data_IF_839480675603
#
_entry.id   IF_839480675603
#
_cell.length_a   1.000
_cell.length_b   1.000
_cell.length_c   1.000
_cell.angle_alpha   90.00
_cell.angle_beta   90.00
_cell.angle_gamma   90.00
#
_symmetry.space_group_name_H-M   'P 1'
#
loop_
_entity.id
_entity.type
_entity.pdbx_description
1 polymer ?
#
# COMPACT_ATOMS: atom_id res chain seq x y z
N UNK A 1 -22.21 19.27 -20.79
CA UNK A 1 -21.20 19.94 -20.11
C UNK A 1 -20.25 18.72 -20.63
N UNK A 2 -19.24 18.64 -20.06
CA UNK A 2 -17.74 18.24 -20.26
C UNK A 2 -18.13 17.18 -18.55
N UNK A 3 -17.91 15.99 -18.36
CA UNK A 3 -17.46 15.57 -17.16
C UNK A 3 -17.03 16.51 -16.25
N UNK A 4 -17.32 17.03 -15.01
CA UNK A 4 -16.09 17.73 -14.09
C UNK A 4 -14.74 16.85 -14.25
N UNK A 5 -13.74 17.15 -14.01
CA UNK A 5 -12.53 17.29 -13.75
C UNK A 5 -12.42 16.53 -12.94
N UNK A 6 -12.24 15.49 -12.38
CA UNK A 6 -11.96 14.48 -10.76
C UNK A 6 -9.99 15.13 -10.65
N UNK A 7 -10.74 15.93 -9.52
CA UNK A 7 -9.26 16.55 -9.16
C UNK A 7 -8.94 16.72 -7.63
N UNK A 8 -10.16 16.24 -6.84
CA UNK A 8 -10.30 16.28 -5.51
C UNK A 8 -10.31 14.92 -5.11
N UNK A 9 -10.27 14.96 -3.73
CA UNK A 9 -10.23 13.28 -2.52
C UNK A 9 -11.84 12.86 -2.81
N UNK A 10 -12.51 14.21 -2.72
CA UNK A 10 -14.39 14.00 -2.64
C UNK A 10 -14.61 14.02 -4.46
N UNK A 11 -14.03 14.40 -4.96
CA UNK A 11 -14.04 13.79 -6.77
C UNK A 11 -14.48 12.17 -6.98
N UNK A 12 -12.85 12.26 -6.15
CA UNK A 12 -12.32 10.61 -6.31
C UNK A 12 -13.32 9.37 -5.55
N UNK A 13 -13.79 10.10 -4.31
CA UNK A 13 -14.98 9.54 -3.98
C UNK A 13 -16.24 9.07 -4.52
N UNK A 14 -16.58 10.06 -5.32
CA UNK A 14 -17.84 10.21 -6.07
C UNK A 14 -17.60 9.31 -7.76
N UNK A 15 -16.70 9.06 -7.81
CA UNK A 15 -15.38 8.37 -9.03
C UNK A 15 -16.08 7.22 -9.29
N UNK A 16 -16.96 6.70 -10.12
CA UNK A 16 -17.23 5.16 -10.26
C UNK A 16 -17.11 4.28 -12.04
N UNK A 17 -15.99 3.72 -12.48
CA UNK A 17 -15.90 3.16 -13.56
C UNK A 17 -15.73 2.01 -13.37
N UNK A 18 -16.47 0.99 -13.73
CA UNK A 18 -17.22 -0.71 -13.61
C UNK A 18 -15.52 -1.26 -13.74
N UNK A 19 -15.10 -1.64 -12.78
CA UNK A 19 -14.44 -2.73 -13.03
C UNK A 19 -12.82 -2.53 -12.94
N UNK A 20 -12.80 -0.68 -13.03
CA UNK A 20 -11.68 -0.37 -12.55
C UNK A 20 -11.43 0.24 -11.31
N UNK A 21 -10.09 0.25 -10.78
CA UNK A 21 -9.72 1.07 -9.56
C UNK A 21 -9.09 2.33 -9.79
N UNK A 22 -9.01 3.11 -9.27
CA UNK A 22 -8.79 4.55 -9.27
C UNK A 22 -8.25 5.33 -8.27
N UNK A 23 -6.80 6.00 -8.75
CA UNK A 23 -6.12 6.60 -7.83
C UNK A 23 -6.15 8.00 -8.25
N UNK A 24 -5.77 9.18 -7.07
CA UNK A 24 -5.70 10.71 -7.69
C UNK A 24 -4.18 10.58 -7.04
N UNK A 25 -3.40 11.29 -8.05
CA UNK A 25 -1.99 11.92 -7.93
C UNK A 25 -1.83 13.85 -8.37
N UNK A 26 -1.38 14.26 -7.07
CA UNK A 26 -1.48 15.90 -7.57
C UNK A 26 -2.94 16.09 -8.30
N UNK A 27 -4.07 16.12 -8.17
CA UNK A 27 -5.03 16.39 -8.63
C UNK A 27 -5.01 15.45 -9.98
N UNK A 28 -4.13 14.24 -10.56
CA UNK A 28 -4.21 13.86 -11.92
C UNK A 28 -5.19 12.52 -11.60
N UNK A 29 -6.30 11.89 -12.04
CA UNK A 29 -6.86 11.21 -12.25
C UNK A 29 -5.66 9.72 -12.83
N UNK A 30 -5.65 8.47 -11.84
CA UNK A 30 -4.99 7.55 -12.27
C UNK A 30 -6.32 6.18 -12.53
N UNK A 31 -6.26 5.90 -13.54
CA UNK A 31 -7.63 4.84 -14.05
C UNK A 31 -6.94 3.54 -13.89
N UNK A 32 -6.74 2.17 -13.82
CA UNK A 32 -6.53 1.17 -13.50
C UNK A 32 -7.00 -0.20 -13.97
N UNK A 33 -6.76 -0.87 -14.84
CA UNK A 33 -7.14 -2.67 -14.61
C UNK A 33 -6.83 -3.17 -13.71
N UNK A 34 -8.22 -4.06 -12.76
CA UNK A 34 -7.96 -4.82 -12.03
C UNK A 34 -7.03 -5.60 -12.05
N UNK A 35 -5.99 -5.84 -11.28
CA UNK A 35 -4.75 -7.00 -10.86
C UNK A 35 -5.64 -8.59 -11.33
N UNK A 36 -4.63 -9.25 -12.12
CA UNK A 36 -5.13 -10.55 -12.07
C UNK A 36 -4.92 -11.83 -11.10
N UNK A 37 -4.94 -12.36 -10.72
CA UNK A 37 -5.62 -13.83 -10.20
C UNK A 37 -4.37 -14.04 -8.85
N UNK A 38 -2.71 -14.23 -10.03
CA UNK A 38 -2.01 -14.38 -8.56
C UNK A 38 -1.24 -13.13 -8.23
N UNK A 39 -1.79 -12.00 -8.54
CA UNK A 39 -1.41 -11.25 -7.68
C UNK A 39 -2.19 -10.97 -6.55
N UNK A 40 -4.06 -10.96 -6.59
CA UNK A 40 -4.78 -11.58 -5.80
C UNK A 40 -4.26 -12.61 -4.48
N UNK A 41 -4.11 -13.73 -4.78
CA UNK A 41 -3.39 -15.09 -4.14
C UNK A 41 -2.48 -13.80 -3.00
N UNK A 42 -1.45 -14.06 -3.76
CA UNK A 42 -0.02 -13.42 -3.20
C UNK A 42 -0.83 -12.30 -2.12
N UNK A 43 -1.05 -11.23 -2.57
CA UNK A 43 -1.98 -10.15 -1.54
C UNK A 43 -2.68 -10.39 -0.10
N UNK A 44 -3.66 -11.79 -0.46
CA UNK A 44 -4.37 -12.43 0.31
C UNK A 44 -3.20 -13.08 1.49
N UNK A 45 -2.25 -13.99 1.17
CA UNK A 45 -1.31 -14.49 1.89
C UNK A 45 -0.88 -13.83 2.61
N UNK A 46 -0.49 -12.08 2.46
CA UNK A 46 0.88 -11.76 2.71
C UNK A 46 -0.42 -10.76 4.10
N UNK A 47 -1.16 -10.64 3.43
CA UNK A 47 -2.17 -10.13 4.12
C UNK A 47 -2.44 -10.92 5.36
N UNK A 48 -2.94 -12.23 5.12
CA UNK A 48 -3.10 -12.95 6.40
C UNK A 48 -2.20 -12.91 7.53
N UNK A 49 -0.92 -13.39 7.00
CA UNK A 49 0.04 -12.99 8.00
C UNK A 49 0.33 -12.05 8.63
N UNK A 50 0.22 -10.96 7.66
CA UNK A 50 0.29 -10.01 8.32
C UNK A 50 -0.41 -9.27 9.55
N UNK A 51 -2.01 -9.43 9.37
CA UNK A 51 -3.41 -9.62 10.13
C UNK A 51 -3.12 -10.71 11.38
N UNK A 52 -2.93 -12.00 11.15
CA UNK A 52 -2.71 -12.92 12.33
C UNK A 52 -1.91 -12.18 13.62
N UNK A 53 -0.31 -11.96 12.71
CA UNK A 53 0.00 -11.24 13.76
C UNK A 53 0.24 -9.92 14.37
N UNK A 54 -0.66 -9.12 13.86
CA UNK A 54 -0.91 -7.60 14.63
C UNK A 54 -2.17 -8.27 15.22
N UNK A 55 -3.28 -8.69 15.22
CA UNK A 55 -4.04 -8.72 15.97
C UNK A 55 -4.08 -9.56 17.16
N UNK A 56 -2.98 -10.77 17.08
CA UNK A 56 -2.45 -11.72 18.08
C UNK A 56 -1.68 -10.76 19.34
N UNK A 57 -1.10 -9.91 18.90
CA UNK A 57 -0.07 -9.38 19.55
C UNK A 57 -0.42 -7.64 19.68
N UNK A 58 -1.40 -7.10 19.50
CA UNK A 58 -2.27 -6.36 19.57
C UNK A 58 -1.59 -5.38 19.01
N UNK A 59 -0.84 -4.84 18.10
CA UNK A 59 -0.24 -3.55 17.80
C UNK A 59 -0.96 -2.60 16.70
N UNK A 60 -2.46 -2.72 16.40
CA UNK A 60 -3.10 -1.66 15.12
C UNK A 60 -3.88 -2.64 14.65
N UNK A 61 -4.09 -1.92 13.58
CA UNK A 61 -5.14 -2.67 12.39
C UNK A 61 -4.36 -2.94 10.88
N UNK A 62 -4.33 -3.81 10.15
CA UNK A 62 -4.33 -3.59 8.82
C UNK A 62 -5.09 -3.68 7.80
N UNK A 63 -4.45 -3.00 7.12
CA UNK A 63 -5.75 -2.38 5.96
C UNK A 63 -5.66 -3.26 5.16
N UNK A 64 -6.32 -3.68 3.81
CA UNK A 64 -7.04 -4.40 2.76
C UNK A 64 -6.76 -3.30 1.88
N UNK A 65 -6.06 -4.13 0.38
CA UNK A 65 -6.72 -3.37 -0.90
C UNK A 65 -7.62 -2.73 -0.96
N UNK A 66 -7.80 -1.90 -2.13
CA UNK A 66 -8.65 -0.82 -2.63
C UNK A 66 -9.02 0.28 -1.98
N UNK A 67 -8.23 0.50 -0.29
CA UNK A 67 -9.13 1.68 0.50
C UNK A 67 -7.69 2.52 0.11
N UNK A 68 -8.26 3.74 0.15
CA UNK A 68 -7.33 4.84 -0.15
C UNK A 68 -6.63 5.44 1.11
N UNK A 69 -5.99 6.21 0.87
CA UNK A 69 -5.58 7.71 1.96
C UNK A 69 -5.18 8.41 1.13
N UNK A 70 -5.58 9.52 1.87
CA UNK A 70 -5.33 10.68 1.37
C UNK A 70 -3.47 11.86 2.04
N UNK A 71 -2.86 11.25 1.12
CA UNK A 71 -1.14 11.50 1.52
C UNK A 71 -0.66 12.52 1.83
N UNK A 72 -1.36 13.59 0.53
CA UNK A 72 -0.91 14.77 0.12
C UNK A 72 -2.48 15.73 -0.33
N UNK A 73 -2.22 17.07 -0.11
CA UNK A 73 -3.13 18.08 -0.31
C UNK A 73 -2.91 19.35 -1.06
N UNK A 74 -3.70 19.71 -1.88
CA UNK A 74 -3.27 21.03 -2.37
C UNK A 74 -2.36 21.43 -3.69
N UNK A 75 -1.94 19.92 -4.53
CA UNK A 75 -3.33 19.13 -4.99
C UNK A 75 -3.29 17.76 -4.20
N UNK A 76 -3.89 17.29 -3.89
CA UNK A 76 -4.90 16.10 -3.65
C UNK A 76 -3.66 14.67 -4.32
N UNK A 77 -3.32 14.03 -3.58
CA UNK A 77 -2.98 12.55 -3.83
C UNK A 77 -3.44 11.65 -3.27
N UNK A 78 -4.17 10.62 -3.40
CA UNK A 78 -5.13 9.42 -3.29
C UNK A 78 -4.08 8.04 -3.40
N UNK A 79 -3.39 7.61 -2.24
CA UNK A 79 -3.33 6.14 -3.11
C UNK A 79 -3.85 4.81 -2.30
N UNK A 80 -3.88 4.02 -2.60
CA UNK A 80 -4.54 2.94 -2.55
C UNK A 80 -3.36 1.40 -2.93
N UNK A 81 -3.01 1.03 -1.68
CA UNK A 81 -1.73 0.18 -1.30
C UNK A 81 -2.42 -1.36 -1.23
N UNK A 82 -1.88 -2.22 -1.82
CA UNK A 82 -2.32 -3.87 -1.82
C UNK A 82 -2.81 -4.24 -0.30
N UNK A 83 -1.64 -3.69 0.39
CA UNK A 83 -1.91 -3.59 2.30
C UNK A 83 -1.32 -2.80 2.84
N UNK A 84 -1.99 -2.58 3.74
CA UNK A 84 -1.17 -1.02 4.78
C UNK A 84 -1.32 -1.54 6.23
N UNK A 85 -1.03 -1.35 7.35
CA UNK A 85 -0.97 -1.23 8.46
C UNK A 85 -0.83 0.33 9.41
N UNK A 86 -1.57 0.40 10.11
CA UNK A 86 -1.85 1.49 11.06
C UNK A 86 -1.45 1.26 12.78
N UNK A 87 -0.12 1.59 13.18
CA UNK A 87 -0.28 1.41 14.39
C UNK A 87 -1.27 1.51 15.63
N UNK A 88 -1.46 1.18 16.49
CA UNK A 88 -2.29 1.42 17.48
C UNK A 88 -2.75 2.66 18.12
N UNK A 89 -1.46 3.86 18.55
CA UNK A 89 -1.67 4.44 19.11
C UNK A 89 -2.21 5.85 18.35
N UNK A 90 -2.14 5.82 16.63
CA UNK A 90 -2.49 5.96 15.54
C UNK A 90 -4.13 6.04 15.15
N UNK A 91 -4.82 4.92 15.33
CA UNK A 91 -6.22 4.42 14.90
C UNK A 91 -7.07 5.67 14.81
N UNK A 92 -7.13 6.67 16.52
CA UNK A 92 -7.76 7.89 16.11
C UNK A 92 -8.04 8.57 14.98
N UNK A 93 -6.72 8.76 13.95
CA UNK A 93 -7.14 9.19 12.94
C UNK A 93 -7.82 8.48 11.90
N UNK A 94 -8.43 7.19 12.20
CA UNK A 94 -9.01 6.22 10.67
C UNK A 94 -10.49 6.62 10.83
N UNK A 95 -10.85 7.31 9.49
CA UNK A 95 -12.22 7.98 9.67
C UNK A 95 -13.39 6.70 8.84
N UNK A 96 -14.43 6.58 9.59
CA UNK A 96 -15.59 5.70 8.79
C UNK A 96 -15.77 5.80 7.59
N UNK A 97 -15.77 7.15 7.20
CA UNK A 97 -16.37 7.69 6.43
C UNK A 97 -15.23 8.59 5.23
N UNK A 98 -14.61 8.37 4.21
CA UNK A 98 -13.76 8.99 3.23
C UNK A 98 -12.63 8.30 3.23
N UNK A 99 -11.55 9.08 3.23
CA UNK A 99 -10.49 8.58 3.05
C UNK A 99 -9.39 8.73 4.15
N UNK A 100 -8.95 7.70 4.54
CA UNK A 100 -8.00 8.75 5.71
C UNK A 100 -6.96 9.50 5.82
N UNK A 101 -7.29 10.67 6.12
CA UNK A 101 -5.85 11.51 5.63
C UNK A 101 -4.83 11.46 6.72
N UNK A 102 -4.23 9.93 7.03
CA UNK A 102 -2.81 10.14 7.05
C UNK A 102 -2.02 9.18 6.53
N UNK A 103 -0.88 8.83 6.05
CA UNK A 103 -0.03 7.82 6.03
C UNK A 103 0.21 6.67 7.13
N UNK A 104 0.09 5.41 6.39
CA UNK A 104 0.35 4.52 7.11
C UNK A 104 1.49 4.37 7.39
N UNK A 105 1.46 3.04 8.72
CA UNK A 105 3.09 3.04 9.14
C UNK A 105 4.12 2.31 8.28
N UNK A 106 2.97 0.75 7.59
CA UNK A 106 3.69 0.17 6.20
C UNK A 106 2.90 0.32 5.36
N UNK A 107 3.39 -0.39 4.00
CA UNK A 107 2.70 -0.57 2.84
C UNK A 107 3.42 -1.80 2.74
N UNK A 108 2.32 -2.51 1.66
CA UNK A 108 2.95 -3.43 0.68
C UNK A 108 2.15 -3.12 -0.75
N UNK A 109 3.23 -2.99 -1.78
CA UNK A 109 2.98 -2.70 -2.69
C UNK A 109 3.26 -4.41 -3.66
N UNK A 110 2.53 -4.78 -4.56
CA UNK A 110 2.54 -6.48 -5.43
C UNK A 110 2.73 -5.73 -6.83
N UNK A 111 3.80 -6.13 -7.39
CA UNK A 111 3.82 -6.09 -9.07
C UNK A 111 3.32 -6.77 -9.64
N UNK A 112 2.57 -6.30 -10.52
CA UNK A 112 2.36 -6.84 -11.42
C UNK A 112 2.49 -6.85 -13.20
N UNK A 113 2.38 -7.40 -14.29
CA UNK A 113 2.89 -7.53 -15.25
C UNK A 113 3.26 -5.98 -16.31
N UNK A 114 2.30 -5.27 -15.80
CA UNK A 114 1.78 -4.24 -16.41
C UNK A 114 2.68 -2.94 -15.29
N UNK A 115 3.65 -3.21 -14.60
CA UNK A 115 4.10 -2.15 -13.69
C UNK A 115 5.62 -1.78 -14.48
N UNK A 116 5.71 -0.44 -14.43
CA UNK A 116 7.16 -0.01 -14.71
C UNK A 116 7.95 0.79 -13.99
N UNK A 117 8.80 0.17 -13.69
CA UNK A 117 9.95 0.10 -12.53
C UNK A 117 10.15 1.46 -11.92
N UNK A 118 10.21 2.94 -12.85
CA UNK A 118 9.83 4.49 -12.53
C UNK A 118 8.65 4.68 -11.76
N UNK A 119 7.58 3.99 -12.64
CA UNK A 119 6.03 4.70 -11.50
C UNK A 119 6.06 3.78 -10.25
N UNK A 120 6.74 2.63 -9.80
CA UNK A 120 6.45 2.26 -9.08
C UNK A 120 7.88 2.80 -8.06
N UNK A 121 8.51 3.33 -8.35
CA UNK A 121 9.88 4.03 -7.08
C UNK A 121 9.05 5.17 -6.99
N UNK A 122 8.86 5.71 -8.57
CA UNK A 122 7.26 7.10 -7.89
C UNK A 122 6.35 7.04 -6.86
N UNK A 123 5.78 5.83 -7.07
CA UNK A 123 4.66 5.43 -5.75
C UNK A 123 5.60 5.06 -4.36
N UNK A 124 6.58 4.28 -4.07
CA UNK A 124 7.27 4.83 -3.33
C UNK A 124 8.03 5.96 -2.76
N UNK A 125 8.44 6.61 -3.29
CA UNK A 125 9.30 8.13 -3.04
C UNK A 125 7.64 8.60 -2.84
N UNK A 126 6.32 8.83 -2.84
CA UNK A 126 5.02 9.38 -2.39
C UNK A 126 4.95 9.15 -1.06
N UNK A 127 5.02 7.35 -0.75
CA UNK A 127 4.72 7.31 0.31
C UNK A 127 5.70 7.17 1.63
N UNK A 128 6.99 7.70 1.01
CA UNK A 128 7.95 7.59 2.22
C UNK A 128 7.92 9.53 2.44
N UNK A 129 7.40 9.86 1.39
CA UNK A 129 7.58 11.11 1.92
C UNK A 129 6.44 12.22 2.55
N UNK A 130 5.38 10.89 2.61
CA UNK A 130 4.36 11.58 3.31
C UNK A 130 4.16 10.88 4.91
N UNK A 131 5.36 9.81 4.95
CA UNK A 131 5.79 9.41 6.40
C UNK A 131 5.53 7.66 6.68
N UNK A 132 4.97 7.24 5.44
CA UNK A 132 5.46 5.88 5.53
C UNK A 132 6.97 5.22 6.10
N UNK A 133 6.92 4.56 6.88
CA UNK A 133 8.19 4.26 7.39
C UNK A 133 8.96 3.22 7.11
N UNK A 134 7.85 2.04 6.35
CA UNK A 134 8.40 0.83 5.60
C UNK A 134 7.56 0.59 4.34
N UNK A 135 8.38 0.36 3.04
CA UNK A 135 7.55 0.25 1.98
C UNK A 135 7.84 -1.33 1.40
N UNK A 136 7.58 -2.63 1.48
CA UNK A 136 7.74 -3.30 0.85
C UNK A 136 6.95 -3.61 -0.82
N UNK A 137 8.27 -3.72 -1.77
CA UNK A 137 7.62 -4.13 -3.25
C UNK A 137 7.78 -5.09 -3.59
N UNK A 138 7.10 -6.16 -3.35
CA UNK A 138 7.18 -7.64 -3.83
C UNK A 138 6.96 -7.75 -5.15
N UNK A 139 8.18 -8.66 -5.36
CA UNK A 139 8.32 -8.81 -7.22
C UNK A 139 7.61 -10.89 -7.21
N UNK A 140 6.43 -10.93 -7.49
CA UNK A 140 6.22 -12.29 -7.80
C UNK A 140 6.79 -13.31 -8.75
N UNK A 141 7.55 -12.40 -9.71
CA UNK A 141 8.28 -13.14 -10.88
C UNK A 141 9.63 -13.48 -10.55
N UNK A 142 10.35 -12.37 -10.08
CA UNK A 142 11.48 -13.14 -9.71
C UNK A 142 11.71 -13.49 -7.79
N UNK A 143 10.61 -13.67 -7.39
CA UNK A 143 10.23 -14.47 -5.65
C UNK A 143 10.98 -13.33 -5.12
N UNK A 144 11.30 -12.34 -4.82
CA UNK A 144 11.78 -11.66 -3.82
C UNK A 144 10.97 -9.76 -3.23
N UNK A 145 11.37 -9.69 -2.18
CA UNK A 145 10.85 -8.54 -1.92
C UNK A 145 12.33 -7.24 -1.55
N UNK A 146 11.38 -5.91 -2.32
CA UNK A 146 12.40 -4.64 -1.91
C UNK A 146 11.76 -3.86 -0.82
N UNK A 147 12.58 -4.08 0.00
CA UNK A 147 12.19 -3.15 1.22
C UNK A 147 13.01 -1.70 1.35
N UNK A 148 12.13 -0.75 1.52
CA UNK A 148 12.34 0.92 1.62
C UNK A 148 12.00 1.42 2.90
N UNK A 149 12.78 1.99 3.00
CA UNK A 149 13.14 2.70 4.62
C UNK A 149 12.92 4.37 4.73
N UNK A 150 12.11 4.74 6.28
CA UNK A 150 12.28 5.91 5.66
C UNK A 150 13.81 6.99 5.71
N UNK A 151 15.04 6.28 6.48
CA UNK A 151 16.03 6.87 6.63
C UNK A 151 16.85 6.81 5.05
N UNK A 152 16.20 6.52 3.80
CA UNK A 152 16.35 6.50 2.73
C UNK A 152 17.34 4.70 2.33
N UNK A 153 17.38 4.04 3.22
CA UNK A 153 18.29 2.69 3.33
C UNK A 153 17.15 1.79 2.36
N UNK A 154 17.67 0.90 1.74
CA UNK A 154 16.92 0.04 1.05
C UNK A 154 17.70 -1.43 1.09
N UNK A 155 16.67 -2.57 1.11
CA UNK A 155 17.34 -3.83 0.57
C UNK A 155 16.51 -4.67 0.14
N UNK A 156 17.17 -6.20 0.02
CA UNK A 156 16.35 -6.77 -0.98
C UNK A 156 16.49 -8.25 -0.06
N UNK A 157 15.07 -8.94 0.28
CA UNK A 157 14.94 -10.19 0.77
C UNK A 157 14.67 -11.40 -0.27
N UNK A 158 15.63 -12.15 -0.42
CA UNK A 158 15.37 -13.03 -1.73
C UNK A 158 14.45 -14.65 -1.06
N UNK A 159 14.48 -15.44 -1.74
CA UNK A 159 13.52 -16.38 -1.54
C UNK A 159 13.43 -17.31 -0.29
N UNK A 160 14.53 -17.75 0.28
CA UNK A 160 14.87 -18.31 1.26
C UNK A 160 15.19 -17.91 2.46
N UNK A 161 14.80 -16.27 2.86
CA UNK A 161 15.00 -15.04 3.60
C UNK A 161 13.32 -15.03 4.02
N UNK A 162 14.03 -14.01 5.36
CA UNK A 162 12.31 -13.61 6.02
C UNK A 162 12.34 -12.17 5.83
N UNK A 163 10.92 -12.01 5.74
CA UNK A 163 10.37 -10.35 5.52
C UNK A 163 10.18 -10.43 6.94
N UNK A 164 11.11 -8.99 7.58
CA UNK A 164 11.14 -8.37 9.10
C UNK A 164 9.92 -7.44 9.18
N UNK A 165 9.58 -7.19 9.70
CA UNK A 165 8.62 -5.75 10.22
C UNK A 165 9.25 -4.64 10.79
N UNK A 166 10.64 -5.14 11.11
CA UNK A 166 11.60 -4.07 11.66
C UNK A 166 10.90 -3.47 13.70
N UNK A 167 11.24 -2.62 13.84
CA UNK A 167 10.28 -1.56 14.50
C UNK A 167 9.48 -0.94 14.32
N UNK A 168 8.85 -1.29 12.72
CA UNK A 168 7.01 -0.34 12.66
C UNK A 168 6.40 -1.80 12.87
N UNK A 169 6.23 -3.07 12.65
CA UNK A 169 5.44 -4.21 13.10
C UNK A 169 6.79 -5.03 13.98
N UNK A 170 6.54 -4.60 15.30
CA UNK A 170 7.49 -5.34 15.82
C UNK A 170 7.73 -6.58 16.12
N UNK A 171 8.65 -7.86 16.36
CA UNK A 171 8.75 -9.08 16.24
C UNK A 171 8.08 -9.58 15.23
N UNK A 172 7.08 -9.16 13.98
CA UNK A 172 6.71 -9.65 12.89
C UNK A 172 7.99 -10.88 12.26
N UNK A 173 7.68 -11.54 11.42
CA UNK A 173 8.78 -12.08 11.07
C UNK A 173 8.00 -13.48 10.40
N UNK A 174 8.25 -13.05 8.78
CA UNK A 174 7.67 -14.40 8.23
C UNK A 174 8.37 -14.90 6.24
N UNK A 175 8.56 -16.09 6.43
CA UNK A 175 9.50 -16.84 5.49
C UNK A 175 8.97 -16.18 4.63
N UNK A 176 9.75 -15.37 3.41
CA UNK A 176 9.24 -15.06 2.25
C UNK A 176 8.64 -16.26 0.80
N UNK A 177 9.34 -17.79 1.21
CA UNK A 177 9.01 -18.69 0.88
C UNK A 177 7.54 -19.00 1.02
N UNK A 178 6.66 -18.61 2.30
CA UNK A 178 5.92 -19.00 2.72
C UNK A 178 4.00 -18.18 2.08
N UNK A 179 5.19 -16.97 1.38
CA UNK A 179 3.90 -16.29 0.26
C UNK A 179 3.96 -17.00 -1.25
N UNK A 180 4.76 -17.46 -1.81
CA UNK A 180 4.76 -18.03 -3.19
C UNK A 180 4.04 -19.40 -3.14
#
# INVERSE_FOLDING_TARGET
>A
MPPAAIQTADDLLRFREPGKTAELVRGVLIVREPPGTGHGVLAARLLYRVAEFVVRHDLGEVIAQDTGFKIERDPDTVRAPDAAFVARDRLGWISDEGYAELAPDWVAEILSPSDRPGEVLEKVGQWLNAGVRLVWVLDPVRRHTRIYRADGTASIVGPDEELDGEDVIPGFRCPLADLW
#
